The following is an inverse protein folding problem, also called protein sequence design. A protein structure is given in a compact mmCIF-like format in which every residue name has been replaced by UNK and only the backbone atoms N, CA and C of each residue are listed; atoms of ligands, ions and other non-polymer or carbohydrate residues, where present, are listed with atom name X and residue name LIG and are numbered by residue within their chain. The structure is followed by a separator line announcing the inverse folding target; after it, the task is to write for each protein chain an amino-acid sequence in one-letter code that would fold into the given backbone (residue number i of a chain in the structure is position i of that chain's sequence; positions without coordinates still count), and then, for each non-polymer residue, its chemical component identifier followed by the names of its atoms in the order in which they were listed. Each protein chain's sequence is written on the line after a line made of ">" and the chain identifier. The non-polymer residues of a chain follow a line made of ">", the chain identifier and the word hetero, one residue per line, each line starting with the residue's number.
data_IF_239757004984
#
_entry.id   IF_239757004984
#
_cell.length_a   1.000
_cell.length_b   1.000
_cell.length_c   1.000
_cell.angle_alpha   90.00
_cell.angle_beta   90.00
_cell.angle_gamma   90.00
#
_symmetry.space_group_name_H-M   'P 1'
#
loop_
_entity.id
_entity.type
_entity.pdbx_description
1 polymer ?
#
# COMPACT_ATOMS: atom_id res chain seq x y z
N UNK A 1 -23.99 -16.87 -33.81
CA UNK A 1 -22.77 -15.93 -34.87
C UNK A 1 -23.32 -14.43 -34.46
N UNK A 2 -22.66 -13.92 -33.37
CA UNK A 2 -23.33 -12.31 -33.73
C UNK A 2 -21.85 -12.15 -33.79
N UNK A 3 -21.21 -11.08 -34.03
CA UNK A 3 -19.93 -10.64 -34.49
C UNK A 3 -20.07 -9.20 -33.93
N UNK A 4 -19.34 -9.03 -32.46
CA UNK A 4 -19.47 -7.98 -32.06
C UNK A 4 -18.40 -6.99 -32.63
N UNK A 5 -18.11 -5.80 -33.39
CA UNK A 5 -17.45 -5.11 -33.48
C UNK A 5 -16.57 -4.21 -33.22
N UNK A 6 -15.44 -4.17 -32.72
CA UNK A 6 -14.03 -3.06 -32.31
C UNK A 6 -14.38 -1.91 -33.24
N UNK A 7 -14.82 -0.83 -32.11
CA UNK A 7 -14.39 1.14 -32.90
C UNK A 7 -12.99 1.06 -32.26
N UNK A 8 -11.88 1.40 -33.23
CA UNK A 8 -10.71 1.87 -32.72
C UNK A 8 -10.98 3.36 -32.56
N UNK A 9 -11.00 3.80 -31.56
CA UNK A 9 -10.61 5.71 -31.43
C UNK A 9 -9.34 6.03 -31.68
N UNK A 10 -9.21 6.91 -32.52
CA UNK A 10 -8.37 7.64 -32.98
C UNK A 10 -7.82 8.67 -31.94
N UNK A 11 -6.67 8.32 -31.43
CA UNK A 11 -6.60 9.96 -30.71
C UNK A 11 -6.31 11.10 -31.32
N UNK A 12 -6.85 12.33 -31.19
CA UNK A 12 -6.15 13.45 -32.49
C UNK A 12 -5.09 14.37 -31.30
N UNK A 13 -4.18 14.84 -32.15
CA UNK A 13 -2.85 15.46 -31.71
C UNK A 13 -3.57 17.33 -32.14
N UNK A 14 -3.79 18.30 -31.02
CA UNK A 14 -3.68 19.34 -31.47
C UNK A 14 -2.66 20.36 -31.06
N UNK A 15 -1.47 20.41 -31.93
CA UNK A 15 -0.11 21.46 -31.88
C UNK A 15 -1.26 22.95 -31.57
N UNK A 16 -0.52 23.81 -30.55
CA UNK A 16 -0.99 24.96 -30.26
C UNK A 16 0.37 25.94 -30.69
N UNK A 17 0.74 26.55 -31.71
CA UNK A 17 1.51 27.38 -32.33
C UNK A 17 1.92 28.58 -31.17
N UNK A 18 2.81 29.60 -30.92
CA UNK A 18 3.39 30.61 -30.49
C UNK A 18 3.14 31.55 -31.38
N UNK A 19 2.90 32.77 -30.88
CA UNK A 19 2.96 34.43 -31.13
C UNK A 19 3.36 34.96 -30.20
N UNK A 20 4.71 35.33 -30.44
CA UNK A 20 5.62 36.40 -30.20
C UNK A 20 5.06 38.22 -31.26
N UNK A 21 4.85 38.77 -30.02
CA UNK A 21 4.80 40.60 -30.43
C UNK A 21 5.24 41.25 -29.77
N UNK A 22 6.60 41.70 -30.41
CA UNK A 22 7.31 42.83 -30.29
C UNK A 22 6.78 43.75 -30.68
N UNK A 23 6.57 44.96 -29.77
CA UNK A 23 6.62 46.72 -30.32
C UNK A 23 7.56 47.34 -29.39
N UNK A 24 8.46 47.38 -30.25
CA UNK A 24 8.98 48.97 -29.83
C UNK A 24 8.32 50.34 -30.07
N UNK A 25 8.69 51.26 -29.54
CA UNK A 25 7.97 52.78 -29.31
C UNK A 25 8.77 53.90 -29.19
N UNK A 26 9.64 54.43 -29.49
CA UNK A 26 10.45 55.91 -28.89
C UNK A 26 9.91 56.56 -29.23
N UNK A 27 10.03 57.91 -28.64
CA UNK A 27 9.64 59.27 -28.76
C UNK A 27 9.43 60.28 -27.37
N UNK A 28 10.45 60.55 -26.53
CA UNK A 28 11.39 61.83 -27.09
C UNK A 28 10.65 62.79 -26.13
N UNK A 29 11.25 63.84 -25.13
CA UNK A 29 11.45 65.17 -24.72
C UNK A 29 10.99 65.42 -23.39
N UNK A 30 11.55 65.88 -22.28
CA UNK A 30 11.30 66.84 -21.07
C UNK A 30 10.91 68.09 -21.40
N UNK A 31 10.62 68.91 -20.43
CA UNK A 31 11.16 68.99 -19.05
C UNK A 31 10.06 69.17 -18.12
N UNK A 32 10.55 69.62 -16.70
CA UNK A 32 10.33 70.48 -15.34
C UNK A 32 8.69 70.53 -14.59
N UNK A 33 9.09 70.12 -13.50
CA UNK A 33 9.05 70.95 -12.52
C UNK A 33 8.58 69.77 -11.15
N UNK A 34 9.40 70.59 -9.50
CA UNK A 34 9.38 69.95 -8.42
C UNK A 34 8.31 69.98 -7.82
N UNK A 35 8.10 68.65 -7.24
CA UNK A 35 8.03 69.36 -5.76
C UNK A 35 7.84 67.12 -5.15
N UNK A 36 8.34 67.04 -3.97
CA UNK A 36 8.48 65.68 -3.42
C UNK A 36 7.30 65.11 -2.49
N UNK A 37 6.50 64.69 -3.34
CA UNK A 37 5.71 63.36 -2.37
C UNK A 37 6.07 62.33 -2.06
N UNK A 38 6.11 62.19 -1.04
CA UNK A 38 6.37 60.58 -0.18
C UNK A 38 5.96 59.62 -0.41
N UNK A 39 7.05 58.59 -1.29
CA UNK A 39 6.91 57.41 -1.77
C UNK A 39 6.61 56.21 -0.66
N UNK A 40 5.28 56.01 0.29
CA UNK A 40 5.69 54.68 0.77
C UNK A 40 5.92 53.58 -0.21
N UNK A 41 7.26 53.03 0.39
CA UNK A 41 7.93 51.68 0.17
C UNK A 41 6.95 50.73 0.70
N UNK A 42 5.85 50.14 -0.33
CA UNK A 42 5.62 49.15 -0.06
C UNK A 42 6.54 48.11 0.48
N UNK A 43 7.09 47.81 1.48
CA UNK A 43 7.69 46.35 2.39
C UNK A 43 7.50 45.14 1.25
N UNK A 44 7.65 44.66 0.02
CA UNK A 44 7.42 43.57 -0.36
C UNK A 44 7.53 42.62 0.66
N UNK A 45 6.43 41.60 1.09
CA UNK A 45 6.51 40.84 1.79
C UNK A 45 7.39 39.23 1.62
N UNK A 46 8.30 39.26 2.54
CA UNK A 46 9.54 38.11 2.38
C UNK A 46 8.80 37.17 1.68
N UNK A 47 9.54 36.52 0.94
CA UNK A 47 9.97 35.35 -0.03
C UNK A 47 9.58 33.57 1.15
N UNK A 48 8.70 33.98 1.96
CA UNK A 48 8.76 32.63 2.84
C UNK A 48 7.85 31.23 2.80
N UNK A 49 7.03 31.95 1.20
CA UNK A 49 5.56 30.70 0.68
C UNK A 49 6.30 29.74 -0.33
N UNK A 50 7.80 29.77 -0.27
CA UNK A 50 8.58 29.01 -1.61
C UNK A 50 9.51 27.94 -0.44
N UNK A 51 9.91 28.53 0.63
CA UNK A 51 11.05 27.54 1.27
C UNK A 51 10.37 26.14 2.10
N UNK A 52 8.78 27.15 2.72
CA UNK A 52 8.03 26.27 3.09
C UNK A 52 7.37 24.61 2.22
N UNK A 53 7.02 25.64 0.77
CA UNK A 53 6.41 24.29 -0.56
C UNK A 53 7.11 23.30 -0.74
N UNK A 54 8.75 24.07 -1.01
CA UNK A 54 9.40 23.20 -1.14
C UNK A 54 9.73 21.94 0.13
N UNK A 55 9.60 22.15 1.29
CA UNK A 55 10.08 21.12 2.68
C UNK A 55 8.72 20.61 2.80
N UNK A 56 7.25 20.97 2.44
CA UNK A 56 6.31 20.31 2.38
C UNK A 56 6.36 18.50 1.40
N UNK A 57 6.40 19.78 0.37
CA UNK A 57 7.14 18.11 -0.87
C UNK A 57 7.97 17.78 -0.36
N UNK A 58 9.17 18.01 -0.17
CA UNK A 58 10.06 16.79 0.24
C UNK A 58 9.78 16.07 1.41
N UNK A 59 8.51 16.54 2.04
CA UNK A 59 8.42 14.91 3.06
C UNK A 59 7.44 14.43 2.40
N UNK A 60 6.61 14.89 1.48
CA UNK A 60 5.31 13.85 0.79
C UNK A 60 6.31 13.20 0.12
N UNK A 61 7.11 13.73 -0.70
CA UNK A 61 8.06 13.17 -1.50
C UNK A 61 9.09 11.63 -0.48
N UNK A 62 9.26 12.10 0.31
CA UNK A 62 10.06 11.29 1.18
C UNK A 62 8.82 9.67 1.68
N UNK A 63 7.82 10.38 1.93
CA UNK A 63 6.85 9.31 2.83
C UNK A 63 6.32 8.62 1.41
N UNK A 64 6.32 8.99 0.19
CA UNK A 64 5.85 8.11 -0.83
C UNK A 64 7.03 7.18 -1.58
N UNK A 65 8.21 7.14 -1.07
CA UNK A 65 9.48 6.44 -1.42
C UNK A 65 9.73 5.24 -0.53
N UNK A 66 9.31 5.31 0.93
CA UNK A 66 8.92 4.82 2.32
C UNK A 66 7.94 3.67 1.42
N UNK A 67 6.56 4.14 1.31
CA UNK A 67 5.52 3.81 0.75
C UNK A 67 5.57 2.95 -0.62
N UNK A 68 6.50 3.33 -1.49
CA UNK A 68 6.74 2.41 -2.75
C UNK A 68 7.99 1.05 -2.36
N UNK A 69 8.58 1.62 -1.29
CA UNK A 69 10.01 0.19 -1.15
C UNK A 69 8.85 -0.80 -0.15
N UNK A 70 7.45 -0.70 0.26
CA UNK A 70 6.73 -1.31 0.87
C UNK A 70 5.96 -2.85 0.09
N UNK A 71 5.96 -1.58 -1.24
CA UNK A 71 4.75 -2.41 -2.37
C UNK A 71 5.81 -3.62 -3.33
N UNK A 72 6.23 -4.51 -2.37
CA UNK A 72 6.80 -5.48 -2.90
C UNK A 72 6.33 -6.95 -2.62
N UNK A 73 6.82 -8.21 -3.34
CA UNK A 73 5.72 -9.05 -3.13
C UNK A 73 6.96 -10.15 -2.43
N UNK A 74 8.22 -9.68 -2.13
CA UNK A 74 9.00 -10.49 -1.63
C UNK A 74 9.40 -9.94 0.00
N UNK A 75 8.90 -10.95 1.01
CA UNK A 75 9.34 -10.43 2.44
C UNK A 75 11.23 -10.29 2.63
N UNK A 76 11.67 -9.73 3.23
CA UNK A 76 13.01 -9.63 3.91
C UNK A 76 13.26 -9.56 5.07
N UNK A 77 14.30 -9.68 5.88
CA UNK A 77 14.80 -9.20 7.24
C UNK A 77 13.93 -7.77 7.71
N UNK A 78 14.43 -7.29 6.79
CA UNK A 78 13.41 -5.54 7.03
C UNK A 78 12.02 -4.82 6.78
N UNK A 79 11.85 -6.15 6.19
CA UNK A 79 10.41 -5.79 6.10
C UNK A 79 9.14 -5.18 7.25
N UNK A 80 9.56 -5.82 8.44
CA UNK A 80 8.47 -5.02 9.40
C UNK A 80 9.16 -3.75 9.53
N UNK A 81 10.19 -3.43 9.06
CA UNK A 81 11.11 -2.09 9.82
C UNK A 81 10.55 -1.04 8.85
N UNK A 82 10.28 -1.40 7.44
CA UNK A 82 10.03 -0.49 6.57
C UNK A 82 8.57 -0.32 6.38
N UNK A 83 8.31 -1.48 6.99
CA UNK A 83 6.57 -1.15 7.49
C UNK A 83 6.68 0.43 8.64
N UNK A 84 6.63 -0.19 9.77
CA UNK A 84 6.78 0.79 10.51
C UNK A 84 7.37 2.08 9.91
N UNK A 85 8.53 2.22 9.26
CA UNK A 85 9.22 3.49 8.75
C UNK A 85 7.75 4.34 7.95
N UNK A 86 7.07 3.48 6.55
CA UNK A 86 5.91 4.34 6.31
C UNK A 86 5.07 4.86 6.83
N UNK A 87 4.87 4.00 7.89
CA UNK A 87 3.45 4.33 8.88
C UNK A 87 4.24 5.62 9.72
N UNK A 88 5.28 5.74 10.16
CA UNK A 88 5.93 6.86 10.98
C UNK A 88 5.75 7.80 10.68
N UNK A 89 6.39 8.04 8.77
CA UNK A 89 6.11 8.86 8.00
C UNK A 89 5.19 9.75 7.81
N UNK A 90 4.31 8.82 7.70
CA UNK A 90 2.48 9.21 6.76
C UNK A 90 2.22 9.91 8.27
N UNK A 91 2.12 9.28 9.74
CA UNK A 91 1.93 9.59 10.97
C UNK A 91 2.15 11.71 11.21
N UNK A 92 3.79 11.49 10.56
CA UNK A 92 3.95 13.04 10.73
C UNK A 92 3.38 13.73 9.50
N UNK A 93 3.36 13.59 8.63
CA UNK A 93 2.73 14.48 7.71
C UNK A 93 1.35 15.35 8.61
N UNK A 94 1.16 16.65 7.98
CA UNK A 94 0.30 17.39 7.95
C UNK A 94 -0.81 17.19 6.72
N UNK A 95 -2.40 17.18 6.76
CA UNK A 95 -3.15 17.07 5.94
C UNK A 95 -2.65 17.80 4.75
N UNK A 96 -2.39 18.56 4.46
CA UNK A 96 -2.02 19.12 3.37
C UNK A 96 -0.57 18.53 2.77
N UNK A 97 0.41 17.90 3.33
CA UNK A 97 1.29 17.13 3.04
C UNK A 97 1.08 15.98 2.68
N UNK A 98 0.20 15.27 3.47
CA UNK A 98 -0.75 14.13 2.65
C UNK A 98 -1.24 13.76 1.15
N UNK A 99 -2.02 15.06 0.67
CA UNK A 99 -2.39 15.56 -0.51
C UNK A 99 -1.47 15.32 -1.75
N UNK A 100 -0.29 15.55 -1.19
CA UNK A 100 1.03 15.95 -2.01
C UNK A 100 1.59 14.13 -1.96
N UNK A 101 1.64 13.53 -1.61
CA UNK A 101 1.88 12.34 -1.64
C UNK A 101 1.27 11.96 -2.76
N UNK A 102 2.63 11.42 -3.65
CA UNK A 102 2.97 10.41 -4.87
C UNK A 102 4.00 10.42 -5.63
N UNK A 103 3.94 8.57 -5.61
CA UNK A 103 5.35 7.99 -6.14
C UNK A 103 4.34 6.81 -6.69
N UNK A 104 4.86 6.07 -7.42
CA UNK A 104 4.86 4.43 -8.01
C UNK A 104 3.33 4.01 -7.74
N UNK A 105 3.29 4.00 -6.36
CA UNK A 105 2.49 3.07 -5.70
C UNK A 105 1.62 4.01 -4.69
N UNK A 106 2.18 4.77 -4.06
CA UNK A 106 1.98 5.87 -3.22
C UNK A 106 1.01 6.68 -3.62
N UNK A 107 -0.29 7.75 -3.04
CA UNK A 107 -1.43 8.13 -3.08
C UNK A 107 -1.47 8.94 -1.95
N UNK A 108 -2.42 9.78 -2.07
CA UNK A 108 -3.07 10.28 -0.91
C UNK A 108 -3.92 9.52 -0.16
N UNK A 109 -4.13 8.55 -0.56
CA UNK A 109 -5.43 7.59 -0.16
C UNK A 109 -4.46 6.40 0.34
N UNK A 110 -3.39 5.78 0.26
CA UNK A 110 -2.53 4.89 0.70
C UNK A 110 -3.11 4.40 2.10
N UNK A 111 -3.14 4.99 3.20
CA UNK A 111 -3.25 4.80 4.53
C UNK A 111 -4.54 5.28 4.90
N UNK A 112 -5.08 6.84 4.27
CA UNK A 112 -6.34 7.42 4.81
C UNK A 112 -7.81 6.63 3.81
N UNK A 113 -7.23 6.31 3.51
CA UNK A 113 -8.87 5.54 2.52
C UNK A 113 -9.85 4.72 3.82
N UNK A 114 -10.69 5.11 4.09
CA UNK A 114 -11.85 4.25 4.87
C UNK A 114 -11.73 2.99 4.13
N UNK A 115 -11.12 2.21 4.80
CA UNK A 115 -11.62 0.68 4.15
C UNK A 115 -12.70 0.05 5.51
N UNK A 116 -12.86 0.57 6.17
CA UNK A 116 -13.62 -0.31 7.36
C UNK A 116 -13.01 -0.16 8.85
N UNK A 117 -13.70 -0.93 9.75
CA UNK A 117 -12.93 -1.41 11.42
C UNK A 117 -12.27 -2.62 11.45
N UNK A 118 -10.97 -2.30 11.17
CA UNK A 118 -9.77 -3.38 11.37
C UNK A 118 -10.04 -4.37 12.53
N UNK A 119 -10.78 -3.64 13.29
CA UNK A 119 -11.26 -4.09 14.89
C UNK A 119 -11.40 -5.68 15.08
N UNK A 120 -13.16 -5.67 14.23
CA UNK A 120 -13.68 -6.82 13.91
C UNK A 120 -13.26 -7.78 13.09
N UNK A 121 -11.81 -8.16 12.82
CA UNK A 121 -10.89 -8.90 11.72
C UNK A 121 -9.81 -9.15 13.30
N UNK A 122 -8.97 -10.18 13.37
CA UNK A 122 -7.65 -10.57 13.74
C UNK A 122 -6.69 -11.60 12.43
N UNK A 123 -5.40 -11.23 13.13
CA UNK A 123 -4.29 -11.66 12.21
C UNK A 123 -4.83 -13.49 12.29
N UNK A 124 -5.53 -14.36 13.00
CA UNK A 124 -5.20 -15.66 13.38
C UNK A 124 -4.24 -16.31 13.57
N UNK A 125 -3.07 -15.73 14.13
CA UNK A 125 -1.79 -16.26 13.99
C UNK A 125 -1.10 -16.62 15.75
N UNK A 126 -2.45 -16.48 16.63
CA UNK A 126 -1.43 -16.87 17.85
C UNK A 126 -0.97 -18.60 18.05
N UNK A 127 -0.38 -18.36 19.00
CA UNK A 127 0.58 -19.28 19.47
C UNK A 127 -0.64 -20.51 20.33
N UNK A 128 0.21 -21.96 20.97
CA UNK A 128 -0.27 -22.73 21.96
C UNK A 128 -1.67 -23.05 21.31
N UNK A 129 -1.72 -23.56 19.76
CA UNK A 129 -2.56 -23.73 19.01
C UNK A 129 -3.11 -25.86 18.89
N UNK A 130 -2.77 -26.06 19.88
CA UNK A 130 -2.79 -27.65 20.21
C UNK A 130 -1.65 -28.63 18.84
N UNK A 131 -2.56 -29.92 18.50
CA UNK A 131 -1.77 -30.68 17.62
C UNK A 131 -2.27 -30.43 16.29
N UNK A 132 -3.50 -29.78 16.05
CA UNK A 132 -4.28 -30.18 14.78
C UNK A 132 -4.89 -28.72 14.48
N UNK A 133 -4.20 -28.40 13.18
CA UNK A 133 -4.04 -26.82 12.62
C UNK A 133 -5.02 -27.06 10.96
N UNK A 134 -6.05 -25.94 10.57
CA UNK A 134 -6.54 -26.02 9.36
C UNK A 134 -6.06 -24.23 8.94
N UNK A 135 -5.07 -24.59 7.77
CA UNK A 135 -4.49 -23.29 7.38
C UNK A 135 -5.05 -22.72 5.94
N UNK A 136 -5.73 -21.82 6.70
CA UNK A 136 -6.84 -21.00 5.17
C UNK A 136 -5.96 -20.25 4.78
N UNK A 137 -5.66 -20.34 3.14
CA UNK A 137 -4.74 -19.82 2.73
C UNK A 137 -5.62 -18.59 1.42
N UNK A 138 -5.40 -17.31 1.50
CA UNK A 138 -6.36 -16.54 0.92
C UNK A 138 -5.09 -15.94 0.40
N UNK A 139 -5.27 -14.90 -0.91
CA UNK A 139 -4.90 -13.92 -1.65
C UNK A 139 -4.69 -12.62 -0.43
N UNK A 140 -5.70 -12.86 -0.18
CA UNK A 140 -5.67 -11.01 0.76
C UNK A 140 -6.46 -9.97 0.26
N UNK A 141 -6.91 -9.15 1.16
CA UNK A 141 -7.12 -7.94 1.11
C UNK A 141 -7.13 -6.88 1.94
N UNK A 142 -6.45 -5.75 1.30
CA UNK A 142 -6.42 -4.39 2.53
C UNK A 142 -8.07 -4.08 3.41
N UNK A 143 -8.77 -4.05 2.74
CA UNK A 143 -9.85 -3.38 2.74
C UNK A 143 -10.61 -4.62 4.04
N UNK A 144 -10.82 -3.54 5.15
CA UNK A 144 -11.27 -4.11 6.54
C UNK A 144 -12.64 -4.82 6.41
N UNK A 145 -13.79 -3.86 5.97
CA UNK A 145 -14.88 -4.83 5.63
C UNK A 145 -14.91 -5.78 5.01
N UNK A 146 -14.13 -5.93 3.99
CA UNK A 146 -14.02 -7.16 3.33
C UNK A 146 -13.31 -8.61 3.81
N UNK A 147 -12.30 -8.13 4.22
CA UNK A 147 -11.47 -9.03 5.58
C UNK A 147 -12.37 -9.42 6.50
N UNK A 148 -13.08 -8.48 7.10
CA UNK A 148 -13.77 -9.09 8.20
C UNK A 148 -15.14 -10.09 7.50
N UNK A 149 -15.92 -9.47 6.43
CA UNK A 149 -16.86 -9.75 6.47
C UNK A 149 -16.88 -11.36 5.03
N UNK A 150 -16.02 -11.35 4.12
CA UNK A 150 -16.02 -12.25 3.22
C UNK A 150 -14.11 -13.52 4.05
N UNK A 151 -13.43 -13.09 4.32
CA UNK A 151 -11.88 -13.93 4.69
C UNK A 151 -12.48 -14.30 5.95
N UNK A 152 -12.82 -13.58 6.91
CA UNK A 152 -13.04 -13.90 8.19
C UNK A 152 -14.67 -14.91 8.61
N UNK A 153 -15.49 -14.83 7.56
CA UNK A 153 -16.48 -15.23 7.53
C UNK A 153 -16.43 -17.00 6.82
N UNK A 154 -15.55 -17.35 5.91
CA UNK A 154 -14.83 -18.60 5.48
C UNK A 154 -13.91 -19.60 6.82
N UNK A 155 -13.42 -18.54 7.53
CA UNK A 155 -12.48 -18.78 8.20
C UNK A 155 -13.42 -19.41 9.33
N UNK A 156 -14.57 -18.68 10.08
CA UNK A 156 -15.58 -18.37 11.38
C UNK A 156 -16.61 -19.97 10.95
N UNK A 157 -16.80 -20.52 9.47
CA UNK A 157 -17.34 -21.10 9.04
C UNK A 157 -16.75 -22.95 9.26
N UNK A 158 -15.41 -22.65 9.06
CA UNK A 158 -14.75 -23.87 8.99
C UNK A 158 -14.08 -23.93 10.18
N UNK A 159 -14.18 -23.36 11.18
CA UNK A 159 -13.94 -23.26 12.86
C UNK A 159 -14.93 -23.65 13.67
N UNK A 160 -16.08 -23.25 13.08
CA UNK A 160 -17.53 -23.80 13.76
C UNK A 160 -17.61 -25.47 12.94
N UNK A 161 -17.31 -25.89 11.77
CA UNK A 161 -17.18 -27.09 11.75
C UNK A 161 -16.28 -28.03 11.37
N UNK A 162 -14.96 -27.58 12.26
CA UNK A 162 -14.11 -28.74 12.93
C UNK A 162 -13.40 -27.63 14.34
N UNK A 163 -14.33 -27.55 15.17
CA UNK A 163 -14.17 -27.57 16.12
C UNK A 163 -12.86 -27.97 17.53
N UNK A 164 -12.71 -28.96 16.78
CA UNK A 164 -11.09 -29.46 17.59
C UNK A 164 -9.63 -29.61 16.73
N UNK A 165 -9.91 -28.57 15.55
CA UNK A 165 -9.27 -27.73 14.49
C UNK A 165 -8.66 -26.56 15.17
N UNK A 166 -7.95 -25.81 15.13
CA UNK A 166 -7.54 -24.14 15.32
C UNK A 166 -7.33 -23.58 13.56
N UNK A 167 -8.47 -22.93 13.34
CA UNK A 167 -8.02 -22.07 12.48
C UNK A 167 -7.29 -21.30 11.89
N UNK A 168 -6.53 -21.24 11.40
CA UNK A 168 -5.47 -20.14 11.25
C UNK A 168 -4.99 -19.70 9.57
N UNK A 169 -4.64 -18.54 9.44
CA UNK A 169 -5.10 -17.41 8.71
C UNK A 169 -3.01 -17.35 7.54
N UNK A 170 -2.97 -17.43 6.40
CA UNK A 170 -2.42 -17.12 5.85
C UNK A 170 -2.34 -16.19 4.24
N UNK A 171 -1.66 -15.38 3.94
CA UNK A 171 -1.86 -14.41 3.08
C UNK A 171 -0.83 -14.72 1.62
N UNK A 172 -1.22 -14.68 0.40
CA UNK A 172 -0.40 -15.20 -0.31
C UNK A 172 0.30 -13.76 -1.11
N UNK A 173 -0.87 -12.60 -1.03
CA UNK A 173 0.08 -11.27 -1.71
C UNK A 173 0.69 -10.17 -0.26
N UNK A 174 2.23 -10.61 -0.54
CA UNK A 174 3.01 -9.80 0.31
C UNK A 174 2.58 -8.41 0.10
N UNK A 175 2.54 -7.69 -0.76
CA UNK A 175 2.45 -6.28 -0.77
C UNK A 175 0.97 -6.00 -0.01
N UNK A 176 -0.29 -6.70 0.06
CA UNK A 176 -2.02 -6.67 1.23
C UNK A 176 -1.17 -6.80 2.54
N UNK A 177 -0.04 -7.74 2.65
CA UNK A 177 0.34 -7.95 3.66
C UNK A 177 1.35 -6.86 4.04
N UNK A 178 2.14 -6.40 4.05
CA UNK A 178 2.50 -4.99 4.01
C UNK A 178 2.05 -3.88 3.78
N UNK A 179 0.91 -3.75 3.54
CA UNK A 179 0.19 -2.45 3.69
C UNK A 179 -0.86 -2.73 5.27
N UNK A 180 -1.64 -3.92 5.16
CA UNK A 180 -2.28 -4.27 6.02
C UNK A 180 -0.97 -3.76 7.87
N UNK A 181 -0.29 -4.14 7.60
CA UNK A 181 0.97 -4.66 9.05
C UNK A 181 1.32 -2.70 9.21
N UNK A 182 1.53 -2.08 7.82
CA UNK A 182 1.87 -0.17 7.77
C UNK A 182 0.34 0.60 8.59
N UNK A 183 -0.36 0.19 7.85
CA UNK A 183 -1.75 1.42 8.01
C UNK A 183 -2.61 0.70 9.67
N UNK A 184 -2.63 -0.60 9.83
CA UNK A 184 -3.56 -0.80 11.05
C UNK A 184 -2.87 -1.82 12.17
N UNK A 185 -0.96 -1.99 11.93
CA UNK A 185 0.04 -2.77 12.61
C UNK A 185 -0.61 -4.01 13.08
N UNK A 186 -1.30 -4.56 12.28
CA UNK A 186 -1.49 -5.98 12.38
C UNK A 186 -1.19 -7.14 10.92
N UNK A 187 -0.13 -8.04 11.91
CA UNK A 187 0.73 -8.85 11.16
C UNK A 187 -0.14 -9.97 10.99
N UNK A 188 0.04 -9.98 9.35
CA UNK A 188 -0.77 -11.33 9.38
C UNK A 188 0.67 -12.16 8.95
N UNK A 189 0.68 -13.84 8.49
CA UNK A 189 1.65 -14.34 8.32
C UNK A 189 1.49 -14.47 6.72
N UNK A 190 2.42 -14.57 5.99
CA UNK A 190 2.35 -14.99 4.72
C UNK A 190 2.64 -16.67 4.79
N UNK A 191 2.72 -17.11 3.30
CA UNK A 191 2.93 -19.08 3.87
C UNK A 191 4.08 -19.25 4.48
N UNK A 192 5.31 -18.76 4.35
CA UNK A 192 6.06 -19.51 4.80
C UNK A 192 6.22 -19.00 6.15
N UNK A 193 5.73 -17.80 6.65
CA UNK A 193 5.66 -17.56 8.59
C UNK A 193 4.59 -18.44 8.77
N UNK A 194 3.69 -18.52 8.27
CA UNK A 194 2.62 -20.07 9.00
C UNK A 194 2.83 -21.43 8.81
N UNK A 195 3.85 -21.51 8.00
CA UNK A 195 4.23 -22.40 8.39
C UNK A 195 5.25 -23.19 9.27
N UNK A 196 5.94 -22.15 9.21
CA UNK A 196 7.13 -21.61 10.54
C UNK A 196 6.90 -21.98 11.65
N UNK A 197 5.40 -21.33 12.06
CA UNK A 197 4.43 -20.76 13.02
C UNK A 197 4.40 -22.34 13.49
N UNK A 198 3.56 -23.34 12.40
CA UNK A 198 2.99 -24.06 12.73
C UNK A 198 3.99 -25.43 13.09
N UNK A 199 5.46 -25.26 12.84
CA UNK A 199 6.48 -26.11 13.36
C UNK A 199 6.84 -25.80 14.45
N UNK A 200 6.64 -24.57 14.79
CA UNK A 200 7.27 -24.09 16.08
C UNK A 200 5.93 -24.39 17.52
N UNK A 201 4.76 -24.47 17.06
CA UNK A 201 3.34 -25.09 17.40
C UNK A 201 4.01 -26.21 17.33
N UNK A 202 4.14 -27.37 17.29
CA UNK A 202 4.64 -28.68 17.18
C UNK A 202 3.24 -29.15 16.71
N UNK A 203 2.52 -28.79 15.68
CA UNK A 203 1.30 -29.06 14.91
C UNK A 203 1.58 -30.59 14.28
N UNK A 204 1.17 -31.63 14.56
CA UNK A 204 0.83 -32.96 13.89
C UNK A 204 0.38 -33.47 12.84
N UNK A 205 -1.24 -32.45 12.43
CA UNK A 205 -1.85 -32.66 11.65
C UNK A 205 -1.67 -31.29 10.55
N UNK A 206 -1.48 -31.23 10.08
CA UNK A 206 -1.91 -29.63 9.34
C UNK A 206 -2.27 -30.07 8.29
N UNK A 207 -3.49 -29.36 7.47
CA UNK A 207 -4.27 -29.14 6.43
C UNK A 207 -4.34 -27.69 5.81
N UNK A 208 -3.79 -27.76 5.01
CA UNK A 208 -3.56 -26.66 4.16
C UNK A 208 -5.06 -26.44 3.22
N UNK A 209 -5.66 -25.41 3.45
CA UNK A 209 -7.29 -25.01 3.09
C UNK A 209 -7.03 -23.74 1.93
N UNK A 210 -6.73 -23.67 0.48
CA UNK A 210 -6.81 -22.24 -0.76
C UNK A 210 -8.11 -22.30 -0.54
N UNK A 211 -8.16 -20.89 -0.64
CA UNK A 211 -9.86 -20.13 -0.82
C UNK A 211 -9.12 -19.47 -2.68
N UNK A 212 -8.09 -19.91 -3.18
CA UNK A 212 -8.08 -19.09 -4.68
C UNK A 212 -9.32 -20.37 -5.81
N UNK A 213 -9.92 -19.68 -6.66
CA UNK A 213 -10.86 -20.72 -7.22
C UNK A 213 -10.60 -20.86 -8.66
N UNK A 214 -9.09 -20.52 -8.83
CA UNK A 214 -8.45 -21.11 -10.39
C UNK A 214 -6.83 -21.39 -9.54
N UNK A 215 -6.72 -22.28 -10.56
CA UNK A 215 -5.22 -22.54 -10.15
C UNK A 215 -4.40 -21.17 -11.50
N UNK A 216 -3.63 -21.12 -10.63
CA UNK A 216 -2.64 -19.69 -11.04
C UNK A 216 -1.19 -19.58 -9.95
N UNK A 217 -0.84 -18.54 -10.62
CA UNK A 217 0.48 -18.14 -10.06
C UNK A 217 1.02 -19.07 -8.51
N UNK A 218 -0.01 -17.88 -7.96
CA UNK A 218 -0.23 -18.11 -6.46
C UNK A 218 -0.73 -19.26 -5.60
N UNK A 219 -1.27 -19.75 -6.70
CA UNK A 219 -1.78 -21.34 -6.01
C UNK A 219 -0.24 -22.31 -6.06
N UNK A 220 0.21 -22.48 -7.42
CA UNK A 220 1.18 -22.88 -7.69
C UNK A 220 2.26 -22.49 -7.05
N UNK A 221 2.89 -21.52 -6.53
CA UNK A 221 3.48 -21.13 -5.82
C UNK A 221 3.27 -21.27 -3.91
N UNK A 222 2.40 -21.31 -3.78
CA UNK A 222 1.54 -21.89 -2.09
C UNK A 222 2.07 -23.38 -2.04
N UNK A 223 1.70 -24.24 -3.53
CA UNK A 223 1.53 -25.65 -3.16
C UNK A 223 2.79 -25.99 -3.58
N UNK A 224 3.86 -25.29 -4.23
CA UNK A 224 5.56 -25.22 -4.01
C UNK A 224 6.21 -25.25 -2.65
N UNK A 225 6.04 -24.21 -2.01
CA UNK A 225 6.04 -23.75 -0.75
C UNK A 225 5.66 -24.92 0.66
N UNK A 226 4.49 -25.22 0.22
CA UNK A 226 3.71 -25.97 1.68
C UNK A 226 4.90 -27.32 1.10
N UNK A 227 5.11 -28.43 0.18
CA UNK A 227 5.77 -29.17 -0.55
C UNK A 227 7.00 -28.77 -0.32
N UNK A 228 7.85 -27.74 -0.34
CA UNK A 228 8.94 -28.05 0.31
C UNK A 228 9.31 -27.68 1.66
N UNK A 229 8.46 -27.23 2.59
CA UNK A 229 8.58 -27.08 3.98
C UNK A 229 7.92 -28.38 4.38
N UNK A 230 7.11 -29.21 4.22
CA UNK A 230 6.37 -30.37 4.86
C UNK A 230 7.66 -31.39 4.83
N UNK A 231 8.03 -31.55 3.46
CA UNK A 231 8.97 -32.39 3.05
C UNK A 231 10.44 -32.65 3.12
N UNK A 232 11.21 -31.40 3.35
CA UNK A 232 13.26 -31.31 3.54
C UNK A 232 13.06 -31.64 5.05
N UNK A 233 12.71 -31.28 6.28
CA UNK A 233 12.75 -31.81 7.56
C UNK A 233 12.41 -33.13 7.69
N UNK A 234 12.37 -34.08 7.24
CA UNK A 234 11.91 -35.93 6.95
C UNK A 234 12.97 -36.45 6.44
N UNK A 235 13.90 -35.95 5.49
CA UNK A 235 14.80 -35.93 4.78
C UNK A 235 16.16 -36.37 5.82
N UNK A 236 16.02 -34.92 6.65
CA UNK A 236 17.42 -35.06 7.18
C UNK A 236 17.43 -35.75 8.67
N UNK A 237 16.71 -36.34 9.20
CA UNK A 237 16.25 -37.69 10.58
C UNK A 237 17.11 -38.99 10.12
#
# INVERSE_FOLDING_TARGET
>A
MRKRNCKKAAAALMAAALSTALLAGCGSTAPVDSTPESVAVSEAAPAQSTEEGDADEMAARNCADLIDAIYVQTRTEDTDAQCEAAKAAWDALTDTQKELVEGENADPDYFGRDTGDASKDDARNADEIGENELLVVSFGTSFNDSRAADIKGIEDALQEAYPDWSVRRAFTAQIIINHVQARDDEKIDNMQQALDRAVANGVKNLVVQPTHLMHGAEYDEMTAVSYTHLTLPTILR
#
